data_IF_874672711287
#
_entry.id   IF_874672711287
#
_cell.length_a   1.000
_cell.length_b   1.000
_cell.length_c   1.000
_cell.angle_alpha   90.00
_cell.angle_beta   90.00
_cell.angle_gamma   90.00
#
_symmetry.space_group_name_H-M   'P 1'
#
loop_
_entity.id
_entity.type
_entity.pdbx_description
1 polymer ?
#
# COMPACT_ATOMS: atom_id res chain seq x y z
N UNK A 1 -10.13 28.91 18.71
CA UNK A 1 -9.26 27.83 18.37
C UNK A 1 -9.50 27.06 17.36
N UNK A 2 -8.87 26.74 16.05
CA UNK A 2 -9.41 25.81 15.41
C UNK A 2 -8.85 23.97 15.77
N UNK A 3 -10.00 23.82 15.98
CA UNK A 3 -9.80 22.17 16.47
C UNK A 3 -9.36 21.37 14.90
N UNK A 4 -8.16 21.02 14.77
CA UNK A 4 -7.43 20.18 13.68
C UNK A 4 -8.16 19.11 13.90
N UNK A 5 -8.93 18.80 13.31
CA UNK A 5 -9.97 17.02 13.30
C UNK A 5 -8.80 16.11 12.68
N UNK A 6 -8.24 15.67 13.67
CA UNK A 6 -7.22 14.23 13.47
C UNK A 6 -7.94 13.21 12.88
N UNK A 7 -8.41 13.35 11.36
CA UNK A 7 -9.43 12.04 10.77
C UNK A 7 -8.30 11.00 11.64
N UNK A 8 -8.80 10.20 11.74
CA UNK A 8 -7.74 8.58 12.30
C UNK A 8 -7.78 7.96 11.04
N UNK A 9 -7.12 8.44 10.19
CA UNK A 9 -7.02 7.30 8.93
C UNK A 9 -6.98 5.75 9.27
N UNK A 10 -8.32 5.30 9.35
CA UNK A 10 -8.47 3.66 9.80
C UNK A 10 -7.03 3.14 8.78
N UNK A 11 -6.19 2.33 9.46
CA UNK A 11 -5.24 1.23 8.70
C UNK A 11 -5.62 0.06 8.56
N UNK A 12 -5.87 -0.55 7.69
CA UNK A 12 -5.91 -2.08 7.51
C UNK A 12 -4.61 -2.98 7.43
N UNK A 13 -4.83 -3.86 8.39
CA UNK A 13 -3.29 -4.90 7.80
C UNK A 13 -3.82 -5.91 6.51
N UNK A 14 -2.98 -5.82 6.21
CA UNK A 14 -2.56 -7.05 5.04
C UNK A 14 -1.69 -7.59 5.16
N UNK A 15 -1.43 -8.58 5.18
CA UNK A 15 -0.04 -9.69 4.94
C UNK A 15 0.18 -10.14 3.77
N UNK A 16 1.59 -10.49 3.21
CA UNK A 16 1.91 -10.59 2.19
C UNK A 16 3.22 -11.13 2.64
N UNK A 17 3.15 -12.12 1.19
CA UNK A 17 4.67 -12.88 1.42
C UNK A 17 5.59 -12.31 0.32
N UNK A 18 6.94 -11.93 0.58
CA UNK A 18 7.98 -11.36 0.16
C UNK A 18 9.50 -11.81 -0.13
N UNK A 19 9.77 -11.83 -1.53
CA UNK A 19 10.73 -12.49 -1.07
C UNK A 19 12.53 -12.86 0.09
N UNK A 20 12.72 -13.22 0.77
CA UNK A 20 13.91 -13.15 1.92
C UNK A 20 14.73 -12.28 1.82
N UNK A 21 15.51 -12.40 0.32
CA UNK A 21 16.39 -11.27 0.21
C UNK A 21 15.95 -9.35 0.28
N UNK A 22 14.42 -9.78 -0.45
CA UNK A 22 13.88 -8.18 -0.24
C UNK A 22 13.47 -8.02 1.00
N UNK A 23 13.31 -8.73 1.94
CA UNK A 23 13.02 -8.08 3.20
C UNK A 23 14.16 -7.94 3.91
N UNK A 24 15.27 -8.15 3.73
CA UNK A 24 16.17 -7.86 4.57
C UNK A 24 17.00 -6.70 4.08
N UNK A 25 16.89 -6.66 2.25
CA UNK A 25 17.59 -5.31 2.34
C UNK A 25 16.83 -3.77 2.84
N UNK A 26 15.08 -4.09 2.61
CA UNK A 26 14.13 -3.48 3.44
C UNK A 26 14.76 -2.86 4.86
N UNK A 27 14.96 -4.04 5.49
CA UNK A 27 15.12 -3.89 7.02
C UNK A 27 16.60 -2.98 7.00
N UNK A 28 17.32 -3.42 5.86
CA UNK A 28 19.21 -2.46 5.76
C UNK A 28 18.69 -1.16 6.04
N UNK A 29 18.08 -0.87 4.59
CA UNK A 29 17.27 0.93 4.51
C UNK A 29 16.83 1.37 5.84
N UNK A 30 15.66 0.50 6.44
CA UNK A 30 15.43 1.37 7.74
C UNK A 30 16.22 1.67 8.87
N UNK A 31 17.47 0.48 8.57
CA UNK A 31 18.54 0.56 10.05
C UNK A 31 19.09 1.74 9.81
N UNK A 32 19.71 1.60 8.52
CA UNK A 32 20.35 3.10 8.32
C UNK A 32 19.83 4.47 7.76
N UNK A 33 18.78 4.29 8.08
CA UNK A 33 17.57 5.47 7.86
C UNK A 33 16.69 6.08 9.14
N UNK A 34 17.13 7.03 10.18
CA UNK A 34 16.58 7.74 10.66
C UNK A 34 14.86 7.81 10.65
N UNK A 35 14.09 7.98 10.99
CA UNK A 35 12.57 7.99 11.28
C UNK A 35 12.13 7.52 9.64
N UNK A 36 12.75 6.64 8.93
CA UNK A 36 11.72 5.54 8.29
C UNK A 36 11.30 5.00 8.46
N UNK A 37 10.45 3.88 8.04
CA UNK A 37 9.82 2.75 8.63
C UNK A 37 9.72 2.12 7.54
N UNK A 38 9.80 0.49 7.52
CA UNK A 38 9.50 -0.57 7.01
C UNK A 38 8.52 -0.65 6.42
N UNK A 39 6.81 0.22 6.96
CA UNK A 39 5.54 0.77 6.31
C UNK A 39 5.41 1.69 5.52
N UNK A 40 6.28 2.56 5.93
CA UNK A 40 6.23 4.27 5.02
C UNK A 40 7.02 3.49 3.92
N UNK A 41 7.71 2.77 3.94
CA UNK A 41 8.38 2.24 2.27
C UNK A 41 7.80 1.85 1.66
N UNK A 42 7.22 0.71 2.15
CA UNK A 42 6.04 -0.19 1.35
C UNK A 42 5.04 0.66 0.92
N UNK A 43 4.09 1.29 1.99
CA UNK A 43 2.95 2.28 1.49
C UNK A 43 3.67 3.73 0.02
N UNK A 44 4.46 3.64 0.49
CA UNK A 44 5.62 4.54 -0.57
C UNK A 44 5.29 4.49 -2.00
N UNK A 45 5.65 2.91 -1.99
CA UNK A 45 6.13 2.18 -3.27
C UNK A 45 5.11 1.97 -3.65
N UNK A 46 3.92 1.13 -2.80
CA UNK A 46 2.66 1.16 -3.34
C UNK A 46 1.57 2.23 -3.82
N UNK A 47 2.04 3.29 -3.13
CA UNK A 47 1.49 4.56 -3.79
C UNK A 47 2.22 4.78 -5.64
N UNK A 48 3.36 4.63 -5.51
CA UNK A 48 4.17 5.36 -6.71
C UNK A 48 3.00 4.30 -7.96
N UNK A 49 3.28 2.80 -7.56
CA UNK A 49 2.72 1.52 -8.37
C UNK A 49 1.31 2.10 -8.45
N UNK A 50 0.36 2.60 -7.48
CA UNK A 50 -1.13 2.70 -7.91
C UNK A 50 -0.81 3.98 -8.67
N UNK A 51 0.04 5.08 -8.45
CA UNK A 51 -0.11 6.23 -9.48
C UNK A 51 0.26 6.05 -10.92
N UNK A 52 0.91 4.69 -11.51
CA UNK A 52 1.09 4.53 -12.87
C UNK A 52 -0.06 3.18 -13.09
N UNK A 53 -0.26 2.67 -12.46
CA UNK A 53 -1.61 1.81 -12.90
C UNK A 53 -3.38 2.97 -12.68
N UNK A 54 -3.28 3.84 -12.43
CA UNK A 54 -4.01 4.58 -12.47
C UNK A 54 -4.38 5.57 -13.46
N UNK A 55 -3.07 6.20 -14.04
CA UNK A 55 -3.15 7.22 -15.40
C UNK A 55 -3.73 8.53 -15.21
N UNK A 56 -3.59 9.30 -13.56
CA UNK A 56 -4.51 10.23 -13.24
C UNK A 56 -5.40 10.28 -12.56
N UNK A 57 -6.27 9.08 -12.94
CA UNK A 57 -6.98 9.00 -11.98
C UNK A 57 -7.83 7.68 -11.46
N UNK A 58 -8.10 7.59 -10.02
CA UNK A 58 -8.69 6.12 -9.62
C UNK A 58 -9.57 5.03 -9.92
N UNK A 59 -9.02 3.90 -9.68
CA UNK A 59 -10.39 3.42 -10.62
C UNK A 59 -11.74 3.60 -9.75
N UNK A 60 -12.42 3.14 -10.68
CA UNK A 60 -14.11 3.15 -9.94
C UNK A 60 -14.43 2.29 -8.93
N UNK A 61 -14.64 2.57 -7.97
CA UNK A 61 -14.92 1.67 -6.96
C UNK A 61 -15.79 0.56 -7.54
N UNK A 62 -15.68 -0.99 -6.99
CA UNK A 62 -16.08 -1.51 -7.32
C UNK A 62 -18.02 -2.06 -7.29
N UNK A 63 -18.67 -1.98 -7.79
CA UNK A 63 -20.36 -2.24 -8.00
C UNK A 63 -20.80 -3.51 -7.16
N UNK A 64 -19.81 -4.19 -6.75
CA UNK A 64 -20.41 -5.56 -5.26
C UNK A 64 -19.13 -6.23 -5.11
N UNK A 65 -19.47 -7.17 -4.08
CA UNK A 65 -17.87 -7.96 -4.05
C UNK A 65 -16.93 -8.93 -4.89
N UNK A 66 -15.60 -8.43 -4.37
CA UNK A 66 -15.01 -9.40 -5.52
C UNK A 66 -15.10 -10.78 -5.20
N UNK A 67 -15.01 -11.77 -6.37
CA UNK A 67 -15.47 -12.97 -6.63
C UNK A 67 -13.93 -13.54 -5.57
N UNK A 68 -14.21 -14.99 -5.44
CA UNK A 68 -13.13 -15.39 -4.27
C UNK A 68 -12.85 -15.61 -5.47
N UNK A 69 -11.17 -15.83 -5.86
CA UNK A 69 -10.17 -15.99 -6.65
C UNK A 69 -9.34 -15.28 -7.73
N UNK A 70 -8.52 -15.77 -8.44
CA UNK A 70 -8.48 -15.15 -9.69
C UNK A 70 -9.00 -15.10 -10.55
N UNK A 71 -9.20 -13.41 -10.97
CA UNK A 71 -10.26 -12.73 -11.95
C UNK A 71 -9.91 -14.14 -13.14
N UNK A 72 -11.12 -14.03 -13.56
CA UNK A 72 -11.14 -15.04 -15.35
C UNK A 72 -10.85 -13.56 -16.38
N UNK A 73 -9.82 -13.94 -17.22
CA UNK A 73 -9.53 -13.17 -18.01
C UNK A 73 -10.04 -12.38 -18.42
N UNK A 74 -11.43 -12.36 -18.44
CA UNK A 74 -12.44 -11.78 -19.89
C UNK A 74 -13.75 -11.46 -19.02
N UNK A 75 -14.11 -10.30 -18.64
CA UNK A 75 -14.90 -9.65 -18.22
C UNK A 75 -14.75 -7.76 -17.79
#
# INVERSE_FOLDING_TARGET
MKHTQQVTKRKERVTLSLSADMVERLRTVVYWSPKLTLTGVVESAILVGLSKLEKGKRFKKRKGKLPVGRPRKDQ
#
